data_IF_469566962225
#
_entry.id   IF_469566962225
#
_cell.length_a   1.000
_cell.length_b   1.000
_cell.length_c   1.000
_cell.angle_alpha   90.00
_cell.angle_beta   90.00
_cell.angle_gamma   90.00
#
_symmetry.space_group_name_H-M   'P 1'
#
loop_
_entity.id
_entity.type
_entity.pdbx_description
1 polymer ?
#
# COMPACT_ATOMS: atom_id res chain seq x y z
N UNK A 1 14.84 -12.78 74.30
CA UNK A 1 14.54 -12.83 73.97
C UNK A 1 14.83 -12.75 72.47
N UNK A 2 14.54 -12.12 71.92
CA UNK A 2 14.50 -11.95 71.04
C UNK A 2 13.91 -12.11 69.87
N UNK A 3 13.77 -12.17 69.22
CA UNK A 3 13.45 -12.26 68.53
C UNK A 3 13.03 -11.68 67.08
N UNK A 4 13.27 -11.76 66.08
CA UNK A 4 12.82 -11.08 65.52
C UNK A 4 12.95 -11.18 64.06
N UNK A 5 12.49 -11.39 63.54
CA UNK A 5 12.42 -10.86 62.91
C UNK A 5 11.97 -10.60 61.66
N UNK A 6 11.95 -10.66 60.87
CA UNK A 6 11.99 -10.34 59.59
C UNK A 6 11.74 -10.23 58.71
N UNK A 7 11.50 -9.96 58.32
CA UNK A 7 11.27 -9.61 57.21
C UNK A 7 11.31 -9.48 56.66
N UNK A 8 10.44 -9.83 55.75
CA UNK A 8 10.61 -9.73 54.94
C UNK A 8 10.35 -9.11 53.77
N UNK A 9 10.34 -9.00 53.81
CA UNK A 9 10.03 -8.72 52.25
C UNK A 9 9.73 -8.25 50.96
N UNK A 10 9.58 -8.60 50.33
CA UNK A 10 9.17 -8.59 49.43
C UNK A 10 9.10 -7.72 48.68
N UNK A 11 9.14 -7.69 47.90
CA UNK A 11 8.79 -7.38 46.59
C UNK A 11 8.88 -7.57 45.93
N UNK A 12 8.42 -7.21 45.17
CA UNK A 12 7.93 -7.50 44.20
C UNK A 12 7.48 -7.07 43.29
N UNK A 13 7.63 -7.32 42.41
CA UNK A 13 7.70 -6.76 41.89
C UNK A 13 7.25 -6.26 40.26
N UNK A 14 7.10 -6.25 40.35
CA UNK A 14 6.90 -6.50 39.34
C UNK A 14 6.84 -5.68 38.20
N UNK A 15 6.36 -5.51 38.03
CA UNK A 15 6.17 -5.22 36.60
C UNK A 15 6.38 -5.14 35.94
N UNK A 16 5.76 -4.69 35.39
CA UNK A 16 5.75 -4.79 34.33
C UNK A 16 5.29 -4.14 33.41
N UNK A 17 5.54 -4.31 32.94
CA UNK A 17 5.23 -4.25 32.03
C UNK A 17 4.78 -3.17 31.28
N UNK A 18 4.67 -3.61 30.97
CA UNK A 18 3.98 -3.18 29.82
C UNK A 18 3.91 -2.71 28.94
N UNK A 19 4.05 -2.43 28.88
CA UNK A 19 3.67 -2.70 27.55
C UNK A 19 3.33 -1.89 26.90
N UNK A 20 3.16 -1.66 26.37
CA UNK A 20 2.60 -1.12 25.77
C UNK A 20 2.27 -0.93 24.62
N UNK A 21 2.32 -0.71 24.02
CA UNK A 21 2.33 -0.52 22.62
C UNK A 21 1.74 0.10 21.99
N UNK A 22 1.32 0.50 21.94
CA UNK A 22 0.81 0.45 21.86
C UNK A 22 0.72 1.04 20.59
N UNK A 23 0.40 1.53 20.47
CA UNK A 23 0.37 1.66 19.29
C UNK A 23 -0.44 1.69 18.75
N UNK A 24 -0.73 2.41 18.62
CA UNK A 24 -1.95 2.78 17.82
C UNK A 24 -1.87 3.50 16.82
N UNK A 25 -1.87 3.73 16.89
CA UNK A 25 -2.33 3.95 15.90
C UNK A 25 -1.96 4.42 14.58
N UNK A 26 -1.67 3.77 14.15
CA UNK A 26 -1.82 4.43 13.17
C UNK A 26 -1.45 4.21 11.84
N UNK A 27 -1.35 4.61 11.06
CA UNK A 27 -1.00 5.06 10.53
C UNK A 27 0.01 4.13 9.87
N UNK A 28 -0.19 3.51 9.46
CA UNK A 28 0.67 3.00 9.20
C UNK A 28 1.25 3.19 8.06
N UNK A 29 1.91 3.60 7.85
CA UNK A 29 2.79 3.65 7.05
C UNK A 29 3.27 2.22 7.08
N UNK A 30 2.49 1.38 6.00
CA UNK A 30 3.33 0.31 5.83
C UNK A 30 4.09 0.65 4.85
N UNK A 31 5.27 1.03 4.58
CA UNK A 31 5.66 0.88 3.57
C UNK A 31 6.47 -0.46 3.12
N UNK A 32 5.68 -1.57 3.74
CA UNK A 32 5.83 -2.64 2.88
C UNK A 32 5.69 -2.63 1.13
N UNK A 33 6.73 -2.81 0.28
CA UNK A 33 6.09 -2.72 -1.06
C UNK A 33 5.22 -3.43 -1.26
N UNK A 34 4.33 -3.04 -2.56
CA UNK A 34 3.52 -3.80 -3.04
C UNK A 34 3.90 -5.44 -3.33
N UNK A 35 3.18 -6.51 -3.40
CA UNK A 35 3.23 -7.63 -3.25
C UNK A 35 4.04 -7.37 -4.77
N UNK A 36 4.77 -8.48 -4.99
CA UNK A 36 5.64 -8.34 -6.41
C UNK A 36 4.12 -9.29 -7.44
N UNK A 37 4.77 -8.34 -8.57
CA UNK A 37 3.15 -8.85 -9.53
C UNK A 37 1.89 -7.68 -9.25
N UNK A 38 1.71 -7.04 -8.68
CA UNK A 38 0.48 -6.43 -8.12
C UNK A 38 1.41 -4.59 -8.32
N UNK A 39 1.92 -4.61 -9.51
CA UNK A 39 2.50 -3.40 -9.86
C UNK A 39 2.86 -2.71 -11.09
N UNK A 40 2.39 -1.48 -11.87
CA UNK A 40 2.72 -1.43 -13.11
C UNK A 40 4.01 -0.42 -13.48
N UNK A 41 4.96 -0.38 -13.70
CA UNK A 41 5.67 0.36 -14.12
C UNK A 41 5.27 1.84 -15.54
N UNK A 42 5.38 2.50 -15.39
CA UNK A 42 5.57 3.55 -16.50
C UNK A 42 6.67 4.00 -16.85
N UNK A 43 6.90 3.87 -17.88
CA UNK A 43 8.85 3.72 -18.25
C UNK A 43 8.89 3.75 -19.81
N UNK A 44 9.20 4.63 -20.72
CA UNK A 44 9.22 4.78 -21.93
C UNK A 44 7.44 5.01 -22.63
N UNK A 45 6.86 5.89 -21.98
CA UNK A 45 5.73 5.93 -22.72
C UNK A 45 4.69 4.79 -23.00
N UNK A 46 4.77 3.95 -21.80
CA UNK A 46 4.03 2.22 -21.81
C UNK A 46 3.93 2.26 -20.26
N UNK A 47 2.69 1.63 -20.32
CA UNK A 47 2.40 0.79 -19.11
C UNK A 47 2.62 -0.54 -19.12
N UNK A 48 3.66 -1.08 -17.77
CA UNK A 48 3.87 -2.27 -17.97
C UNK A 48 4.11 -3.06 -16.65
N UNK A 49 3.11 -4.05 -17.17
CA UNK A 49 2.65 -5.06 -17.64
C UNK A 49 0.86 -4.03 -18.40
N UNK A 50 0.95 -3.82 -19.18
CA UNK A 50 -0.53 -3.27 -19.70
C UNK A 50 -1.89 -3.80 -19.35
N UNK A 51 -1.92 -5.50 -18.70
CA UNK A 51 -2.68 -6.06 -19.00
C UNK A 51 -2.31 -6.75 -17.49
N UNK A 52 -2.99 -6.56 -16.60
CA UNK A 52 -2.29 -7.44 -15.07
C UNK A 52 -4.04 -7.80 -14.60
N UNK A 53 -3.80 -8.91 -13.88
CA UNK A 53 -4.72 -9.31 -13.05
C UNK A 53 -4.36 -9.86 -11.78
N UNK A 54 -5.71 -9.24 -10.73
CA UNK A 54 -5.40 -9.44 -9.56
C UNK A 54 -6.60 -10.20 -8.61
N UNK A 55 -6.28 -9.99 -7.45
CA UNK A 55 -8.02 -10.74 -6.66
C UNK A 55 -8.23 -9.71 -5.98
N UNK A 56 -9.67 -10.07 -5.60
CA UNK A 56 -10.98 -8.42 -5.06
C UNK A 56 -9.61 -8.69 -3.45
N UNK A 57 -9.79 -7.43 -3.32
CA UNK A 57 -8.79 -6.78 -2.32
C UNK A 57 -7.38 -6.51 -2.38
N UNK A 58 -6.97 -6.80 -3.62
CA UNK A 58 -5.59 -6.46 -3.89
C UNK A 58 -5.17 -5.39 -4.21
N UNK A 59 -3.89 -4.58 -3.93
CA UNK A 59 -3.47 -2.78 -4.37
C UNK A 59 -2.59 -2.82 -5.40
N UNK A 60 -3.02 -2.42 -6.35
CA UNK A 60 -1.94 -2.39 -7.97
C UNK A 60 -1.75 -0.61 -7.28
N UNK A 61 -0.17 -0.59 -7.55
CA UNK A 61 0.43 0.46 -7.46
C UNK A 61 1.22 0.87 -8.80
N UNK A 62 0.98 1.49 -8.69
CA UNK A 62 1.78 2.41 -10.50
C UNK A 62 2.72 3.73 -10.01
N UNK A 63 3.82 3.37 -11.22
CA UNK A 63 5.21 4.11 -10.45
C UNK A 63 5.75 4.68 -11.71
N UNK A 64 6.03 6.17 -11.43
CA UNK A 64 6.18 6.73 -12.83
C UNK A 64 8.01 6.50 -13.00
N UNK A 65 8.63 5.82 -13.60
CA UNK A 65 9.81 6.30 -14.08
C UNK A 65 10.03 6.63 -15.11
N UNK A 66 9.41 7.96 -16.15
CA UNK A 66 9.60 8.89 -17.02
C UNK A 66 10.39 10.20 -16.46
N UNK A 67 10.71 11.03 -17.30
CA UNK A 67 11.36 12.28 -17.22
C UNK A 67 10.01 12.70 -16.76
N UNK A 68 8.76 13.05 -17.43
CA UNK A 68 7.33 13.80 -17.41
C UNK A 68 6.52 13.30 -17.33
N UNK A 69 5.72 13.67 -16.73
CA UNK A 69 4.78 13.62 -15.97
C UNK A 69 3.73 12.30 -16.78
N UNK A 70 2.63 11.48 -15.93
CA UNK A 70 1.91 10.04 -16.60
C UNK A 70 0.54 10.54 -15.20
N UNK A 71 -0.48 9.71 -15.40
CA UNK A 71 -1.44 9.41 -15.17
C UNK A 71 -1.78 7.74 -14.99
N UNK A 72 -2.65 7.27 -14.38
CA UNK A 72 -3.15 6.40 -14.45
C UNK A 72 -4.69 6.68 -14.00
N UNK A 73 -5.46 6.63 -14.62
CA UNK A 73 -6.98 6.94 -14.82
C UNK A 73 -8.14 6.11 -15.37
N UNK A 74 -8.88 5.40 -14.43
CA UNK A 74 -9.78 4.62 -14.65
C UNK A 74 -10.71 5.41 -16.04
N UNK A 75 -10.87 4.46 -16.98
CA UNK A 75 -11.90 5.08 -18.24
C UNK A 75 -13.57 5.40 -17.49
N UNK A 76 -13.61 4.94 -16.55
CA UNK A 76 -15.20 4.71 -16.33
C UNK A 76 -15.19 5.72 -14.69
N UNK A 77 -14.07 5.92 -14.25
CA UNK A 77 -13.83 7.28 -13.15
C UNK A 77 -13.59 6.58 -11.87
N UNK A 78 -13.65 4.97 -11.57
CA UNK A 78 -13.10 4.34 -10.88
C UNK A 78 -12.11 4.93 -9.85
N UNK A 79 -10.47 5.35 -10.15
CA UNK A 79 -9.45 5.95 -10.12
C UNK A 79 -9.12 6.64 -10.31
N UNK A 80 -8.28 8.11 -10.08
CA UNK A 80 -7.54 8.59 -10.95
C UNK A 80 -6.27 9.39 -10.09
N UNK A 81 -5.35 8.83 -10.28
CA UNK A 81 -3.86 9.01 -9.56
C UNK A 81 -3.81 10.62 -9.86
N UNK A 82 -3.89 11.35 -10.81
CA UNK A 82 -3.83 12.91 -11.08
C UNK A 82 -2.03 12.43 -11.52
N UNK A 83 -1.65 13.69 -11.80
CA UNK A 83 -0.24 13.61 -12.16
C UNK A 83 0.83 12.99 -11.56
N UNK A 84 1.48 12.08 -12.21
CA UNK A 84 2.53 11.75 -11.50
C UNK A 84 3.70 11.98 -12.12
N UNK A 85 5.06 12.78 -10.95
CA UNK A 85 5.90 13.04 -11.61
C UNK A 85 7.17 12.26 -11.10
N UNK A 86 8.36 12.05 -12.01
CA UNK A 86 8.81 10.86 -11.76
C UNK A 86 9.26 10.74 -10.90
N UNK A 87 9.30 9.33 -10.41
CA UNK A 87 9.26 8.64 -9.28
C UNK A 87 8.42 8.47 -8.47
N UNK A 88 7.06 9.16 -8.55
CA UNK A 88 6.10 9.15 -7.87
C UNK A 88 5.21 7.98 -8.32
N UNK A 89 4.45 7.36 -7.37
CA UNK A 89 3.44 6.64 -7.31
C UNK A 89 2.50 6.79 -6.80
N UNK A 90 0.93 5.82 -6.99
CA UNK A 90 -0.88 5.78 -6.71
C UNK A 90 -0.67 4.85 -6.53
N UNK A 91 -1.35 4.55 -5.67
CA UNK A 91 -1.66 3.03 -5.15
C UNK A 91 -3.63 2.72 -5.38
N UNK A 92 -3.92 1.52 -5.49
CA UNK A 92 -5.84 2.18 -5.88
C UNK A 92 -5.90 0.00 -4.96
N UNK A 93 -7.09 0.09 -3.72
CA UNK A 93 -7.36 -1.41 -3.34
C UNK A 93 -8.66 -1.53 -4.55
N UNK A 94 -8.38 -2.65 -5.39
CA UNK A 94 -9.23 -3.04 -5.96
C UNK A 94 -10.60 -4.38 -5.38
N UNK A 95 -11.85 -3.55 -4.80
CA UNK A 95 -12.85 -4.37 -3.67
C UNK A 95 -14.07 -4.96 -4.55
N UNK A 96 -13.55 -5.18 -6.28
CA UNK A 96 -15.12 -5.50 -7.18
C UNK A 96 -14.47 -6.50 -8.35
N UNK A 97 -14.93 -7.54 -8.49
CA UNK A 97 -14.60 -8.42 -9.28
C UNK A 97 -14.93 -7.31 -10.85
N UNK A 98 -14.42 -7.36 -11.79
CA UNK A 98 -14.58 -6.51 -13.06
C UNK A 98 -13.17 -6.64 -14.29
N UNK A 99 -13.26 -6.01 -15.35
CA UNK A 99 -12.33 -5.63 -15.83
C UNK A 99 -12.63 -4.13 -15.80
N UNK A 100 -11.10 -3.38 -15.60
CA UNK A 100 -11.31 -1.93 -15.75
C UNK A 100 -10.10 -1.56 -16.27
N UNK A 101 -10.78 -1.09 -17.58
CA UNK A 101 -9.65 -0.43 -18.73
C UNK A 101 -9.52 0.97 -18.14
N UNK A 102 -7.91 1.49 -18.29
CA UNK A 102 -7.43 2.94 -17.87
C UNK A 102 -6.82 3.50 -18.78
N UNK A 103 -5.98 4.09 -18.66
CA UNK A 103 -5.23 5.24 -19.94
C UNK A 103 -4.67 6.50 -19.01
N UNK A 104 -3.51 7.15 -19.24
CA UNK A 104 -2.68 8.45 -19.09
C UNK A 104 -3.55 9.04 -19.33
N UNK A 105 -4.16 10.85 -18.80
CA UNK A 105 -4.91 11.58 -19.69
C UNK A 105 -3.98 12.71 -20.01
N UNK A 106 -2.58 12.57 -19.87
CA UNK A 106 -1.72 13.57 -20.59
C UNK A 106 -1.19 13.00 -22.01
N UNK A 107 -1.28 11.50 -21.83
CA UNK A 107 -0.63 10.82 -23.58
C UNK A 107 -1.75 9.63 -23.63
N UNK A 108 -2.89 9.99 -23.90
CA UNK A 108 -4.24 9.14 -24.21
C UNK A 108 -3.90 7.81 -24.80
N UNK A 109 -2.99 7.54 -25.65
CA UNK A 109 -2.18 6.36 -26.63
C UNK A 109 -1.87 5.35 -25.49
N UNK A 110 -1.45 5.94 -24.24
CA UNK A 110 -1.08 4.79 -23.39
C UNK A 110 -2.17 4.09 -22.58
N UNK A 111 -2.45 2.93 -22.44
CA UNK A 111 -3.30 2.08 -22.44
C UNK A 111 -3.12 0.96 -21.32
N UNK A 112 -4.20 0.65 -20.61
CA UNK A 112 -3.77 -1.04 -19.75
C UNK A 112 -5.14 -1.38 -19.42
N UNK A 113 -5.17 -2.54 -18.85
CA UNK A 113 -6.74 -3.01 -18.27
C UNK A 113 -6.11 -3.86 -16.89
N UNK A 114 -6.65 -3.25 -16.25
CA UNK A 114 -7.04 -4.57 -14.37
C UNK A 114 -7.75 -5.23 -14.60
N UNK A 115 -7.71 -6.37 -14.71
CA UNK A 115 -8.98 -7.58 -14.68
C UNK A 115 -8.51 -8.00 -12.98
N UNK A 116 -9.88 -7.97 -12.26
CA UNK A 116 -9.92 -8.39 -10.65
C UNK A 116 -10.93 -9.67 -10.74
N UNK A 117 -10.66 -10.69 -10.14
CA UNK A 117 -10.94 -12.14 -10.38
C UNK A 117 -11.28 -12.34 -8.33
N UNK A 118 -11.97 -12.76 -8.56
CA UNK A 118 -12.40 -13.58 -6.87
C UNK A 118 -11.06 -14.38 -6.46
#
# INVERSE_FOLDING_TARGET
>A
MSRIIHSILIVTALAAGITAWGCGGNKSTNSNPPPPGNSVSISGFALSPSSLTVSVGDTVTWTNHDGVAHTSTSNTGVWNSGSLSNGQSFSFIFSTVGSFPYHCTIHPSMTGTITVTQ
#
